data_IF_298289674913
#
_entry.id   IF_298289674913
#
_cell.length_a   1.000
_cell.length_b   1.000
_cell.length_c   1.000
_cell.angle_alpha   90.00
_cell.angle_beta   90.00
_cell.angle_gamma   90.00
#
_symmetry.space_group_name_H-M   'P 1'
#
loop_
_entity.id
_entity.type
_entity.pdbx_description
1 polymer ?
#
# COMPACT_ATOMS: atom_id res chain seq x y z
N UNK A 1 -3.75 14.68 18.90
CA UNK A 1 -3.33 16.15 18.26
C UNK A 1 -2.38 16.44 17.82
N UNK A 2 -1.44 15.52 18.03
CA UNK A 2 0.23 16.01 17.89
C UNK A 2 0.15 15.24 15.94
N UNK A 3 -0.88 14.51 15.74
CA UNK A 3 -0.39 13.07 14.29
C UNK A 3 -0.88 14.32 13.02
N UNK A 4 -1.79 15.18 13.16
CA UNK A 4 -2.46 16.05 12.16
C UNK A 4 -1.90 17.53 12.19
N UNK A 5 -0.65 17.81 13.12
CA UNK A 5 -0.42 19.46 13.43
C UNK A 5 0.70 19.56 11.80
N UNK A 6 1.71 18.70 11.13
CA UNK A 6 2.26 18.81 10.11
C UNK A 6 2.17 18.31 9.48
N UNK A 7 2.41 18.57 7.90
CA UNK A 7 2.82 17.72 6.47
C UNK A 7 4.16 17.41 6.74
N UNK A 8 4.49 16.42 6.55
CA UNK A 8 6.22 15.96 6.60
C UNK A 8 7.15 16.68 7.68
N UNK A 9 6.31 16.73 8.79
CA UNK A 9 6.90 16.81 9.99
C UNK A 9 7.39 15.13 10.75
N UNK A 10 8.05 15.30 11.83
CA UNK A 10 8.38 14.38 12.60
C UNK A 10 9.51 13.26 12.51
N UNK A 11 9.31 12.22 13.32
CA UNK A 11 10.27 11.11 12.90
C UNK A 11 9.94 10.35 12.19
N UNK A 12 10.65 9.29 11.64
CA UNK A 12 9.66 7.78 11.38
C UNK A 12 8.48 7.44 11.98
N UNK A 13 8.13 7.26 13.07
CA UNK A 13 7.60 6.83 13.91
C UNK A 13 6.03 7.83 13.83
N UNK A 14 6.49 9.00 13.61
CA UNK A 14 4.99 10.19 13.16
C UNK A 14 4.46 9.64 12.06
N UNK A 15 5.62 9.92 11.28
CA UNK A 15 5.01 9.42 9.76
C UNK A 15 4.46 7.95 9.40
N UNK A 16 5.26 7.09 10.29
CA UNK A 16 4.34 5.65 10.28
C UNK A 16 2.70 5.80 11.03
N UNK A 17 2.41 6.52 12.28
CA UNK A 17 1.02 6.64 12.42
C UNK A 17 0.47 7.76 11.81
N UNK A 18 1.09 8.67 10.66
CA UNK A 18 0.33 9.94 9.57
C UNK A 18 -0.40 9.00 8.81
N UNK A 19 0.42 7.76 7.76
CA UNK A 19 0.42 6.58 6.79
C UNK A 19 -1.05 5.72 7.55
N UNK A 20 -0.71 5.26 8.81
CA UNK A 20 -1.73 4.76 8.72
C UNK A 20 -3.04 4.85 9.51
N UNK A 21 -2.88 6.49 9.62
CA UNK A 21 -3.97 6.93 10.33
C UNK A 21 -5.04 7.67 9.07
N UNK A 22 -4.60 7.62 7.77
CA UNK A 22 -4.36 8.27 6.13
C UNK A 22 -5.21 6.61 5.85
N UNK A 23 -4.64 5.15 5.76
CA UNK A 23 -4.68 4.14 5.43
C UNK A 23 -6.18 3.71 6.05
N UNK A 24 -5.31 3.83 7.56
CA UNK A 24 -6.54 2.56 8.30
C UNK A 24 -7.60 3.82 8.24
N UNK A 25 -7.91 4.74 9.15
CA UNK A 25 -8.65 5.36 9.22
C UNK A 25 -9.62 6.02 8.31
N UNK A 26 -9.03 6.09 7.18
CA UNK A 26 -9.53 6.83 5.94
C UNK A 26 -10.65 5.30 5.19
N UNK A 27 -10.26 4.01 5.65
CA UNK A 27 -11.00 2.89 5.22
C UNK A 27 -12.15 3.18 6.57
N UNK A 28 -11.98 3.25 7.51
CA UNK A 28 -12.98 3.35 8.29
C UNK A 28 -14.10 4.54 8.33
N UNK A 29 -13.76 6.04 8.22
CA UNK A 29 -13.92 7.29 7.77
C UNK A 29 -15.30 6.37 6.59
N UNK A 30 -14.41 5.90 5.52
CA UNK A 30 -15.77 6.02 4.36
C UNK A 30 -16.62 5.09 4.92
N UNK A 31 -16.18 3.93 5.25
CA UNK A 31 -17.50 2.93 6.04
C UNK A 31 -18.46 3.57 7.17
N UNK A 32 -17.83 4.44 7.37
CA UNK A 32 -18.86 5.10 8.57
C UNK A 32 -19.77 6.54 7.92
N UNK A 33 -19.26 7.22 7.00
CA UNK A 33 -19.57 8.07 6.07
C UNK A 33 -20.95 7.11 5.13
N UNK A 34 -20.45 6.06 4.44
CA UNK A 34 -21.62 5.48 3.52
C UNK A 34 -22.76 4.54 4.53
N UNK A 35 -22.18 4.03 5.45
CA UNK A 35 -23.31 3.88 6.68
C UNK A 35 -24.33 5.01 7.40
N UNK A 36 -23.90 6.19 7.48
CA UNK A 36 -24.77 7.09 7.95
C UNK A 36 -25.71 8.11 7.12
N UNK A 37 -25.24 7.87 5.63
CA UNK A 37 -25.92 8.56 4.71
C UNK A 37 -26.57 7.46 3.30
N UNK A 38 -26.53 6.06 3.77
CA UNK A 38 -26.95 5.03 2.91
C UNK A 38 -26.01 5.23 1.55
N UNK A 39 -25.26 5.44 1.52
CA UNK A 39 -24.64 5.53 0.17
C UNK A 39 -24.15 4.22 0.03
N UNK A 40 -23.67 3.35 -1.30
CA UNK A 40 -23.24 1.78 -1.29
C UNK A 40 -21.91 1.96 -1.21
N UNK A 41 -21.00 0.94 -0.57
CA UNK A 41 -19.82 0.92 -0.19
C UNK A 41 -19.07 0.92 -1.60
N UNK A 42 -17.53 1.59 -1.51
CA UNK A 42 -16.63 1.04 -2.61
C UNK A 42 -16.35 0.49 -2.51
N UNK A 43 -16.22 -0.71 -3.89
CA UNK A 43 -15.78 -1.73 -4.75
C UNK A 43 -14.18 -1.03 -4.76
N UNK A 44 -13.78 -0.46 -5.14
CA UNK A 44 -12.37 -0.06 -6.24
C UNK A 44 -11.64 0.91 -5.03
N UNK A 45 -10.44 0.61 -4.59
CA UNK A 45 -9.68 1.75 -3.99
C UNK A 45 -7.99 1.81 -4.25
N UNK A 46 -7.81 3.16 -4.65
CA UNK A 46 -6.59 3.85 -5.17
C UNK A 46 -5.44 4.27 -4.38
N UNK A 47 -4.45 3.23 -4.00
CA UNK A 47 -3.29 4.31 -3.36
C UNK A 47 -2.66 5.03 -4.11
N UNK A 48 -2.80 6.24 -3.97
CA UNK A 48 -1.85 7.48 -4.79
C UNK A 48 -0.58 7.12 -3.82
N UNK A 49 0.23 6.86 -4.25
CA UNK A 49 1.63 7.03 -3.23
C UNK A 49 1.34 5.62 -2.59
N UNK A 50 2.71 4.96 -1.85
CA UNK A 50 2.77 4.37 -0.64
C UNK A 50 2.25 4.99 0.75
N UNK A 51 2.35 6.19 0.94
CA UNK A 51 1.15 6.39 2.04
C UNK A 51 -0.05 5.91 2.52
N UNK A 52 -0.91 5.63 1.34
CA UNK A 52 -1.88 5.16 1.60
C UNK A 52 -2.11 3.43 1.60
N UNK A 53 -1.45 2.92 1.36
CA UNK A 53 -1.36 1.34 1.02
C UNK A 53 -1.61 0.76 2.29
N UNK A 54 -1.50 1.23 3.63
CA UNK A 54 -2.39 0.51 5.00
C UNK A 54 -3.41 0.14 4.37
N UNK A 55 -4.61 0.79 3.95
CA UNK A 55 -5.33 1.10 3.65
C UNK A 55 -6.07 -0.60 3.40
N UNK A 56 -5.24 -1.28 2.65
CA UNK A 56 -5.40 -2.85 2.03
C UNK A 56 -4.80 -3.72 3.86
N UNK A 57 -4.61 -3.46 4.43
CA UNK A 57 -4.46 -4.30 5.84
C UNK A 57 -5.78 -4.08 6.49
N UNK A 58 -6.95 -2.79 6.40
CA UNK A 58 -7.60 -2.74 7.02
C UNK A 58 -8.94 -3.63 6.21
N UNK A 59 -8.71 -3.25 5.30
CA UNK A 59 -9.55 -4.14 4.24
C UNK A 59 -9.69 -5.77 3.98
N UNK A 60 -8.52 -6.29 4.44
CA UNK A 60 -7.81 -7.31 4.63
C UNK A 60 -8.53 -8.16 6.29
N UNK A 61 -8.60 -7.34 7.11
CA UNK A 61 -8.69 -7.30 8.77
C UNK A 61 -10.51 -7.27 8.59
N UNK A 62 -11.27 -6.43 7.68
CA UNK A 62 -12.57 -5.98 7.38
C UNK A 62 -12.79 -7.67 7.32
N UNK A 63 -12.43 -8.43 6.47
CA UNK A 63 -12.78 -9.28 5.81
C UNK A 63 -12.56 -10.29 6.45
N UNK A 64 -11.32 -10.89 7.16
CA UNK A 64 -11.32 -11.99 8.25
C UNK A 64 -12.40 -11.85 9.18
N UNK A 65 -12.37 -11.00 9.40
CA UNK A 65 -13.73 -10.67 10.85
C UNK A 65 -14.90 -10.63 10.21
N UNK A 66 -15.77 -10.13 9.70
CA UNK A 66 -16.97 -10.07 9.24
C UNK A 66 -17.24 -11.53 7.90
N UNK A 67 -16.33 -11.97 7.27
CA UNK A 67 -16.66 -12.67 6.24
C UNK A 67 -16.16 -14.26 6.53
N UNK A 68 -15.56 -13.98 7.44
CA UNK A 68 -14.35 -15.61 8.13
C UNK A 68 -13.87 -16.05 7.01
N UNK A 69 -13.34 -15.12 6.45
CA UNK A 69 -12.02 -15.30 5.26
C UNK A 69 -10.53 -15.71 6.13
N UNK A 70 -9.75 -16.63 5.51
CA UNK A 70 -8.12 -16.83 5.52
C UNK A 70 -7.64 -15.80 5.09
N UNK A 71 -6.76 -15.27 5.84
CA UNK A 71 -5.39 -14.13 5.04
C UNK A 71 -5.38 -14.15 3.81
N UNK A 72 -4.95 -15.23 3.18
CA UNK A 72 -4.81 -15.77 2.20
C UNK A 72 -6.20 -15.05 1.22
N UNK A 73 -7.23 -15.77 1.15
CA UNK A 73 -8.16 -15.70 0.35
C UNK A 73 -8.59 -13.83 0.68
N UNK A 74 -8.88 -13.12 1.53
CA UNK A 74 -8.91 -11.94 2.19
C UNK A 74 -8.03 -11.16 1.50
N UNK A 75 -6.28 -11.61 1.41
CA UNK A 75 -5.47 -10.96 0.33
C UNK A 75 -5.97 -10.66 -1.22
N UNK A 76 -6.20 -11.96 -2.05
CA UNK A 76 -6.56 -11.90 -3.00
C UNK A 76 -8.19 -11.20 -3.29
N UNK A 77 -9.08 -11.37 -2.67
CA UNK A 77 -10.22 -9.98 -3.01
C UNK A 77 -10.14 -8.52 -2.70
N UNK A 78 -8.51 -8.78 -1.87
CA UNK A 78 -8.59 -7.02 -1.60
C UNK A 78 -7.91 -6.73 -3.26
N UNK A 79 -6.66 -8.00 -3.25
CA UNK A 79 -5.89 -7.05 -4.33
C UNK A 79 -6.84 -7.05 -5.33
N UNK A 80 -7.99 -7.80 -5.71
CA UNK A 80 -8.86 -7.37 -7.01
C UNK A 80 -9.65 -6.11 -6.92
N UNK A 81 -9.76 -5.43 -5.86
CA UNK A 81 -10.39 -4.08 -5.66
C UNK A 81 -9.40 -2.88 -5.51
N UNK A 82 -8.19 -2.85 -5.64
CA UNK A 82 -6.79 -2.27 -5.50
C UNK A 82 -6.24 -1.69 -6.27
N UNK A 83 -5.85 -0.87 -6.68
CA UNK A 83 -4.86 0.05 -7.87
C UNK A 83 -4.03 0.74 -6.66
N UNK A 84 -2.78 1.01 -7.89
CA UNK A 84 -1.84 1.53 -6.99
C UNK A 84 -1.21 2.33 -8.41
N UNK A 85 -1.02 3.69 -8.25
CA UNK A 85 0.14 4.66 -8.48
C UNK A 85 1.48 5.03 -7.78
N UNK A 86 2.11 5.17 -8.24
CA UNK A 86 3.61 5.32 -7.87
C UNK A 86 3.90 6.72 -8.74
N UNK A 87 4.57 7.71 -8.49
CA UNK A 87 5.26 8.72 -8.59
C UNK A 87 6.40 9.22 -8.50
N UNK A 88 6.96 8.06 -7.55
CA UNK A 88 8.17 7.88 -7.39
C UNK A 88 9.40 7.91 -8.22
N UNK A 89 10.34 8.01 -8.97
CA UNK A 89 11.30 8.16 -10.10
C UNK A 89 12.34 6.99 -9.77
N UNK A 90 12.90 7.13 -8.24
CA UNK A 90 14.24 6.20 -7.97
C UNK A 90 14.14 5.91 -6.68
N UNK A 91 14.63 4.38 -6.31
CA UNK A 91 14.63 4.03 -5.13
C UNK A 91 14.89 4.60 -3.86
N UNK A 92 15.82 5.75 -3.82
CA UNK A 92 15.88 6.04 -2.60
C UNK A 92 14.89 7.18 -2.59
N UNK A 93 13.82 7.51 -2.93
CA UNK A 93 12.74 8.41 -2.73
C UNK A 93 11.49 7.41 -2.39
N UNK A 94 11.79 6.37 -2.22
CA UNK A 94 10.52 5.31 -2.27
C UNK A 94 10.59 5.14 -0.08
N UNK A 95 9.22 4.86 0.20
CA UNK A 95 9.27 5.62 1.40
C UNK A 95 9.56 3.89 1.95
N UNK A 96 9.90 4.11 3.10
CA UNK A 96 10.42 2.58 3.62
C UNK A 96 10.82 2.83 5.66
N UNK A 97 9.85 2.16 6.18
CA UNK A 97 10.06 2.04 7.66
C UNK A 97 11.05 0.78 8.23
N UNK A 98 11.22 1.28 9.10
CA UNK A 98 12.02 -0.25 10.06
C UNK A 98 10.80 -0.89 9.91
N UNK A 99 12.03 -2.82 9.98
CA UNK A 99 10.94 -3.94 10.42
C UNK A 99 10.27 -3.76 11.60
N UNK A 100 10.99 -3.58 12.73
CA UNK A 100 10.43 -3.37 13.79
C UNK A 100 9.51 -2.17 14.29
N UNK A 101 10.04 -1.12 13.85
CA UNK A 101 8.99 0.15 13.49
C UNK A 101 7.46 -0.77 13.55
N UNK A 102 7.75 -1.40 12.34
CA UNK A 102 6.09 -1.22 11.77
C UNK A 102 5.23 -3.06 12.44
N UNK A 103 6.34 -3.61 12.82
CA UNK A 103 6.26 -4.97 13.78
C UNK A 103 5.30 -4.66 15.32
N UNK A 104 5.62 -3.28 15.78
CA UNK A 104 5.56 -2.63 17.40
C UNK A 104 4.18 -1.69 16.57
N UNK A 105 4.12 -0.90 15.41
CA UNK A 105 2.74 -0.31 15.22
C UNK A 105 1.42 -1.21 15.04
N UNK A 106 2.06 -2.59 14.57
CA UNK A 106 0.45 -3.75 14.45
C UNK A 106 1.05 -4.88 15.06
N UNK A 107 1.24 -4.92 16.39
CA UNK A 107 1.63 -6.63 17.47
C UNK A 107 0.23 -6.53 17.89
N UNK A 108 -0.67 -5.23 18.19
CA UNK A 108 -2.03 -5.86 18.36
C UNK A 108 -3.30 -6.01 17.45
N UNK A 109 -2.63 -5.50 16.33
CA UNK A 109 -3.81 -5.79 14.77
C UNK A 109 -4.46 -7.22 14.24
N UNK A 110 -5.00 -7.80 15.31
CA UNK A 110 -5.66 -9.13 15.30
C UNK A 110 -6.78 -9.25 14.66
N UNK A 111 -7.10 -9.33 13.39
CA UNK A 111 -6.18 -11.52 13.39
C UNK A 111 -5.33 -11.57 12.47
N UNK A 112 -4.68 -10.38 11.94
CA UNK A 112 -3.68 -10.41 10.81
C UNK A 112 -2.48 -10.63 11.64
N UNK A 113 -2.18 -12.11 11.39
CA UNK A 113 -0.52 -12.68 11.73
C UNK A 113 0.25 -10.83 11.52
N UNK A 114 1.44 -10.82 12.41
CA UNK A 114 2.12 -10.06 12.12
C UNK A 114 3.20 -9.91 11.36
N UNK A 115 3.98 -11.44 11.30
CA UNK A 115 5.00 -11.96 10.29
C UNK A 115 4.23 -12.07 8.55
N UNK A 116 2.83 -12.28 8.67
CA UNK A 116 2.17 -12.45 7.40
C UNK A 116 2.14 -9.98 7.06
N UNK A 117 1.84 -9.59 7.79
CA UNK A 117 2.05 -7.92 7.52
C UNK A 117 3.19 -7.72 7.24
N UNK A 118 4.71 -8.05 7.80
CA UNK A 118 5.69 -7.97 7.80
C UNK A 118 6.21 -8.42 6.29
N UNK A 119 5.82 -9.46 5.65
CA UNK A 119 5.76 -10.12 4.31
C UNK A 119 5.20 -9.09 3.20
N UNK A 120 4.28 -8.33 3.46
CA UNK A 120 3.69 -7.82 2.43
C UNK A 120 4.60 -6.61 1.98
N UNK A 121 5.45 -5.89 2.95
CA UNK A 121 6.59 -4.83 2.55
C UNK A 121 7.87 -5.55 2.49
N UNK A 122 8.26 -6.49 2.95
CA UNK A 122 9.17 -6.93 2.62
C UNK A 122 9.99 -7.31 1.49
N UNK A 123 11.38 -6.53 1.21
CA UNK A 123 12.83 -6.71 0.28
C UNK A 123 13.34 -7.99 0.41
N UNK A 124 12.50 -8.96 0.26
CA UNK A 124 13.49 -10.34 0.37
C UNK A 124 13.49 -11.09 -1.23
N UNK A 125 14.07 -9.89 -1.99
CA UNK A 125 14.52 -10.08 -3.38
C UNK A 125 16.37 -9.69 -3.75
N UNK A 126 16.30 -10.00 -4.54
CA UNK A 126 17.89 -9.97 -5.01
C UNK A 126 18.18 -8.30 -5.66
N UNK A 127 19.17 -7.74 -4.19
CA UNK A 127 18.94 -6.01 -4.25
C UNK A 127 18.40 -5.22 -3.03
N UNK A 128 16.80 -6.32 -3.08
CA UNK A 128 16.09 -5.50 -1.53
C UNK A 128 17.23 -5.42 -0.23
N UNK A 129 16.63 -4.66 0.28
CA UNK A 129 17.10 -3.98 1.91
C UNK A 129 15.35 -5.45 2.87
N UNK A 130 16.03 -6.18 3.93
CA UNK A 130 15.36 -7.07 4.21
C UNK A 130 15.24 -6.32 6.00
N UNK A 131 16.04 -5.72 6.45
CA UNK A 131 15.84 -4.77 7.34
C UNK A 131 14.54 -3.72 7.37
N UNK A 132 14.37 -3.75 6.05
CA UNK A 132 13.16 -2.09 5.58
C UNK A 132 12.17 -2.77 5.06
N UNK A 133 10.93 -2.16 5.51
CA UNK A 133 9.35 -2.47 5.03
C UNK A 133 9.26 -1.34 3.92
N UNK A 134 8.81 -1.78 2.84
CA UNK A 134 9.30 -1.35 1.65
C UNK A 134 7.10 -0.73 1.16
N UNK A 135 6.85 0.54 1.22
CA UNK A 135 5.49 0.85 1.10
C UNK A 135 4.84 0.77 -0.34
N UNK A 136 5.81 0.66 -1.41
CA UNK A 136 5.66 0.63 -2.81
C UNK A 136 5.64 -0.97 -3.37
N UNK A 137 6.60 -1.59 -2.36
CA UNK A 137 6.71 -3.36 -2.65
C UNK A 137 5.22 -3.65 -1.59
N UNK A 138 4.68 -3.58 -0.84
CA UNK A 138 3.40 -3.12 -0.40
C UNK A 138 2.33 -3.04 -1.42
N UNK A 139 2.20 -1.75 -2.12
CA UNK A 139 1.28 -1.41 -3.14
C UNK A 139 0.92 -2.18 -4.13
N UNK A 140 2.22 -2.53 -4.54
CA UNK A 140 2.64 -3.49 -5.40
C UNK A 140 1.85 -5.03 -5.44
N UNK A 141 2.29 -5.44 -4.28
CA UNK A 141 1.44 -6.93 -3.87
C UNK A 141 -0.06 -6.89 -3.79
N UNK A 142 -0.16 -5.54 -2.72
CA UNK A 142 -2.26 -5.25 -3.11
C UNK A 142 -2.29 -4.93 -4.25
N UNK A 143 -2.11 -4.87 -4.87
CA UNK A 143 -2.76 -3.97 -6.09
C UNK A 143 -3.32 -4.54 -7.33
N UNK A 144 -3.81 -5.20 -7.52
CA UNK A 144 -4.40 -5.74 -9.12
C UNK A 144 -3.96 -5.06 -10.08
N UNK A 145 -3.66 -3.44 -10.19
CA UNK A 145 -2.91 -2.94 -11.10
C UNK A 145 -2.23 -2.01 -10.45
N UNK A 146 -1.20 -1.82 -11.44
CA UNK A 146 -0.34 -0.55 -10.82
C UNK A 146 -0.04 0.36 -12.11
N UNK A 147 0.34 1.75 -11.84
CA UNK A 147 0.53 2.53 -13.24
C UNK A 147 1.84 3.38 -12.62
N UNK A 148 2.95 4.06 -13.59
CA UNK A 148 3.60 5.45 -13.23
C UNK A 148 2.83 6.10 -13.87
N UNK A 149 3.31 7.77 -13.60
CA UNK A 149 2.70 8.79 -14.36
C UNK A 149 2.72 9.62 -15.39
N UNK A 150 3.65 8.51 -16.04
CA UNK A 150 3.89 8.96 -17.83
C UNK A 150 4.40 8.05 -18.73
N UNK A 151 4.30 7.58 -19.79
CA UNK A 151 5.01 6.45 -20.44
C UNK A 151 6.55 5.97 -19.86
N UNK A 152 7.51 7.15 -19.85
CA UNK A 152 8.70 7.24 -19.34
C UNK A 152 8.64 6.64 -17.82
N UNK A 153 7.69 7.35 -17.15
CA UNK A 153 7.79 7.15 -15.72
C UNK A 153 7.43 5.49 -15.36
N UNK A 154 6.34 5.08 -16.25
CA UNK A 154 5.90 3.40 -16.61
C UNK A 154 7.25 2.54 -16.84
N UNK A 155 8.12 2.95 -17.52
CA UNK A 155 9.56 2.30 -17.87
C UNK A 155 10.35 2.29 -16.88
N UNK A 156 10.13 3.44 -16.15
CA UNK A 156 11.39 3.54 -14.93
C UNK A 156 10.50 2.80 -13.90
N UNK A 157 9.38 2.61 -13.81
CA UNK A 157 9.14 1.94 -12.15
C UNK A 157 9.18 0.39 -12.86
N UNK A 158 9.03 -0.16 -13.76
CA UNK A 158 9.07 -1.45 -14.02
C UNK A 158 10.71 -2.03 -14.00
N UNK A 159 11.55 -0.80 -14.72
CA UNK A 159 12.77 -1.68 -14.11
C UNK A 159 13.28 -1.39 -12.55
N UNK A 160 12.84 -0.47 -11.94
CA UNK A 160 12.87 -0.72 -10.38
C UNK A 160 12.78 -1.39 -9.74
N UNK A 161 11.44 -1.54 -10.53
CA UNK A 161 10.48 -3.26 -9.47
C UNK A 161 10.66 -4.53 -10.05
N UNK A 162 11.36 -4.74 -11.42
CA UNK A 162 11.15 -5.94 -11.66
C UNK A 162 11.67 -7.55 -10.97
N UNK A 163 12.59 -7.33 -9.39
CA UNK A 163 12.63 -8.10 -8.99
C UNK A 163 11.24 -8.31 -8.32
N UNK A 164 10.77 -8.29 -7.90
CA UNK A 164 9.12 -8.75 -7.88
C UNK A 164 8.71 -9.50 -8.60
N UNK A 165 8.94 -9.76 -10.42
CA UNK A 165 8.25 -10.78 -10.58
C UNK A 165 9.72 -11.72 -11.29
N UNK A 166 10.16 -11.99 -10.85
CA UNK A 166 11.46 -12.94 -11.14
C UNK A 166 11.20 -13.88 -12.35
N UNK A 167 11.71 -14.09 -13.23
CA UNK A 167 11.44 -14.92 -14.91
C UNK A 167 10.84 -13.69 -15.58
N UNK A 168 9.83 -12.41 -15.59
CA UNK A 168 9.39 -11.99 -16.12
C UNK A 168 10.80 -11.04 -16.94
N UNK A 169 10.28 -10.74 -18.01
CA UNK A 169 11.22 -9.28 -18.90
C UNK A 169 10.37 -8.42 -18.43
N UNK A 170 11.79 -7.17 -18.29
CA UNK A 170 10.77 -5.80 -18.08
C UNK A 170 9.80 -5.17 -18.41
N UNK A 171 9.67 -4.94 -19.56
CA UNK A 171 8.27 -4.90 -20.45
C UNK A 171 7.26 -5.91 -20.37
N UNK A 172 7.31 -7.16 -19.51
CA UNK A 172 6.20 -8.02 -19.23
C UNK A 172 5.64 -7.80 -18.08
N UNK A 173 6.63 -6.78 -17.12
CA UNK A 173 6.14 -6.47 -15.20
C UNK A 173 4.67 -5.32 -15.48
N UNK A 174 4.24 -5.65 -14.84
CA UNK A 174 2.46 -5.61 -14.69
C UNK A 174 1.99 -4.00 -14.26
N UNK A 175 3.40 -3.50 -14.25
CA UNK A 175 2.88 -1.72 -14.13
C UNK A 175 2.82 -0.70 -15.66
N UNK A 176 1.44 -0.40 -15.91
CA UNK A 176 1.06 0.78 -16.66
C UNK A 176 1.70 1.92 -16.97
N UNK A 177 0.98 3.07 -17.26
CA UNK A 177 1.08 4.56 -16.95
C UNK A 177 0.03 4.79 -17.46
N UNK A 178 -0.37 5.97 -16.82
CA UNK A 178 -1.38 6.97 -17.13
C UNK A 178 -0.91 8.51 -16.63
N UNK A 179 -0.89 8.93 -18.07
CA UNK A 179 -0.39 10.44 -17.69
C UNK A 179 -1.24 11.36 -16.99
N UNK A 180 -0.28 12.00 -16.18
CA UNK A 180 -1.29 12.97 -15.45
C UNK A 180 -1.93 14.31 -16.66
N UNK A 181 -3.01 15.02 -16.01
CA UNK A 181 -3.34 15.88 -16.63
C UNK A 181 -3.88 17.05 -15.47
N UNK A 182 -3.74 18.47 -15.78
CA UNK A 182 -4.12 19.20 -15.17
C UNK A 182 -5.60 19.98 -15.63
N UNK A 183 -6.72 20.08 -14.63
CA UNK A 183 -7.98 21.36 -15.22
C UNK A 183 -8.00 22.29 -15.19
N UNK A 184 -8.24 22.78 -16.55
CA UNK A 184 -8.35 24.28 -17.22
C UNK A 184 -9.38 25.00 -16.32
#
# INVERSE_FOLDING_TARGET
>A
RLITDKLYGGGTDHRLAQEVLLGIGGVRAIREFCRVTGHALPTVFHANEGHAVFMGLERIRERMINENETFDSAVEQVRAGMLFTTHTPVPAGIDRFGMDQVRSQFASFAPLPIDRILGLGAENFPGGDPSRFNMAVMGLRLSQRANGVSELHGEVSRQMFQPLWPGFDVSEVPIGSVTNGVHG
#
